data_IF_345637581458
#
_entry.id   IF_345637581458
#
_cell.length_a   1.000
_cell.length_b   1.000
_cell.length_c   1.000
_cell.angle_alpha   90.00
_cell.angle_beta   90.00
_cell.angle_gamma   90.00
#
_symmetry.space_group_name_H-M   'P 1'
#
loop_
_entity.id
_entity.type
_entity.pdbx_description
1 polymer ?
#
# COMPACT_ATOMS: atom_id res chain seq x y z
N UNK A 1 -3.02 -35.75 1.80
CA UNK A 1 -1.43 -35.03 0.36
C UNK A 1 -2.44 -33.32 0.23
N UNK A 2 -1.64 -32.47 0.87
CA UNK A 2 -2.52 -31.03 0.52
C UNK A 2 -1.14 -30.17 1.07
N UNK A 3 -0.04 -30.25 1.24
CA UNK A 3 0.93 -29.35 1.73
C UNK A 3 1.90 -28.59 0.03
N UNK A 4 1.54 -29.29 -0.85
CA UNK A 4 2.37 -28.71 -1.84
C UNK A 4 2.06 -27.49 -2.83
N UNK A 5 0.66 -26.84 -2.64
CA UNK A 5 0.11 -26.54 -3.63
C UNK A 5 0.47 -24.88 -2.59
N UNK A 6 -0.06 -24.95 -1.46
CA UNK A 6 -0.27 -23.67 -0.68
C UNK A 6 1.01 -23.09 -0.37
N UNK A 7 2.51 -24.04 -0.97
CA UNK A 7 3.69 -23.54 -0.53
C UNK A 7 3.75 -22.72 -1.86
N UNK A 8 3.88 -23.28 -2.80
CA UNK A 8 3.68 -23.03 -4.26
C UNK A 8 2.89 -21.65 -4.32
N UNK A 9 2.13 -21.10 -3.87
CA UNK A 9 1.06 -20.19 -4.08
C UNK A 9 1.83 -19.07 -3.08
N UNK A 10 2.65 -19.32 -2.14
CA UNK A 10 3.50 -18.52 -0.94
C UNK A 10 4.98 -17.91 -1.83
N UNK A 11 5.55 -18.58 -2.64
CA UNK A 11 6.25 -19.02 -2.81
C UNK A 11 6.37 -17.59 -4.23
N UNK A 12 5.40 -17.84 -5.02
CA UNK A 12 4.79 -16.62 -5.94
C UNK A 12 4.81 -15.10 -5.37
N UNK A 13 4.00 -15.27 -4.73
CA UNK A 13 3.19 -13.89 -3.82
C UNK A 13 4.47 -12.97 -3.16
N UNK A 14 5.59 -13.84 -2.62
CA UNK A 14 6.78 -13.04 -2.30
C UNK A 14 7.47 -12.72 -3.50
N UNK A 15 7.58 -13.34 -4.53
CA UNK A 15 8.46 -12.81 -5.59
C UNK A 15 7.79 -11.63 -6.32
N UNK A 16 6.72 -11.61 -6.39
CA UNK A 16 5.59 -10.46 -6.81
C UNK A 16 5.72 -9.11 -6.20
N UNK A 17 5.44 -9.10 -4.73
CA UNK A 17 5.60 -7.86 -4.13
C UNK A 17 7.03 -7.58 -4.32
N UNK A 18 8.03 -8.04 -3.76
CA UNK A 18 9.69 -7.98 -4.37
C UNK A 18 10.12 -7.01 -5.41
N UNK A 19 9.37 -7.55 -7.00
CA UNK A 19 8.96 -7.44 -8.25
C UNK A 19 8.54 -5.52 -8.48
N UNK A 20 7.74 -5.29 -7.38
CA UNK A 20 7.21 -3.92 -7.17
C UNK A 20 8.35 -2.52 -6.38
N UNK A 21 8.94 -3.36 -5.73
CA UNK A 21 10.33 -2.22 -4.92
C UNK A 21 11.12 -1.64 -6.25
N UNK A 22 11.01 -0.66 -7.04
CA UNK A 22 11.35 -0.07 -7.54
C UNK A 22 12.91 0.30 -7.38
N UNK A 23 13.92 0.34 -8.20
CA UNK A 23 15.00 1.59 -7.20
C UNK A 23 15.09 2.85 -7.13
N UNK A 24 15.50 3.52 -6.01
CA UNK A 24 15.61 4.89 -5.76
C UNK A 24 15.71 5.43 -7.07
N UNK A 25 15.45 6.83 -7.93
CA UNK A 25 15.79 7.51 -8.37
C UNK A 25 15.87 8.90 -7.59
N UNK A 26 16.99 9.89 -7.55
CA UNK A 26 17.59 10.83 -7.28
C UNK A 26 16.84 12.38 -6.97
N UNK A 27 15.58 12.29 -7.15
CA UNK A 27 14.60 13.36 -7.37
C UNK A 27 14.71 13.40 -5.38
N UNK A 28 14.57 14.47 -5.26
CA UNK A 28 14.06 15.37 -3.18
C UNK A 28 13.12 14.17 -3.38
N UNK A 29 12.32 13.72 -2.22
CA UNK A 29 11.27 12.87 -1.68
C UNK A 29 10.23 14.22 -1.60
N UNK A 30 8.98 13.83 -2.36
CA UNK A 30 7.92 14.94 -2.18
C UNK A 30 7.75 15.03 -0.95
N UNK A 31 6.89 16.19 -0.61
CA UNK A 31 6.36 16.82 0.69
C UNK A 31 4.53 16.22 0.71
N UNK A 32 4.39 15.57 1.39
CA UNK A 32 3.42 14.93 0.96
C UNK A 32 1.88 15.01 2.56
N UNK A 33 1.63 16.67 2.03
CA UNK A 33 0.38 16.35 3.27
C UNK A 33 -0.90 15.87 3.14
N UNK A 34 -1.32 16.06 4.27
CA UNK A 34 -2.33 15.00 4.07
C UNK A 34 -3.90 15.39 3.49
N UNK A 35 -3.97 16.47 2.69
CA UNK A 35 -5.01 16.82 1.74
C UNK A 35 -4.60 16.41 0.30
N UNK A 36 -3.07 16.02 -0.05
CA UNK A 36 -2.38 15.86 -1.45
C UNK A 36 -2.83 14.23 -1.04
N UNK A 37 -2.19 13.81 -0.15
CA UNK A 37 -2.29 12.22 0.13
C UNK A 37 -4.05 11.75 -0.19
N UNK A 38 -5.19 12.10 0.46
CA UNK A 38 -6.62 12.34 0.71
C UNK A 38 -6.68 12.20 -0.42
N UNK A 39 -6.51 13.29 -1.42
CA UNK A 39 -6.71 12.89 -2.72
C UNK A 39 -6.59 12.45 -3.98
N UNK A 40 -4.82 12.02 -3.55
CA UNK A 40 -4.28 10.97 -4.34
C UNK A 40 -5.23 9.34 -4.26
N UNK A 41 -5.02 9.39 -2.78
CA UNK A 41 -5.94 7.87 -2.22
C UNK A 41 -7.21 7.80 -2.87
N UNK A 42 -8.22 9.31 -2.87
CA UNK A 42 -9.45 8.84 -3.63
C UNK A 42 -9.03 8.45 -5.01
N UNK A 43 -8.27 9.22 -5.89
CA UNK A 43 -7.98 8.75 -7.24
C UNK A 43 -7.72 7.54 -7.03
N UNK A 44 -7.07 6.81 -6.19
CA UNK A 44 -6.76 4.90 -6.41
C UNK A 44 -7.88 4.04 -6.06
N UNK A 45 -8.84 4.87 -5.34
CA UNK A 45 -9.75 4.23 -4.80
C UNK A 45 -11.38 3.98 -6.22
N UNK A 46 -11.31 5.43 -6.39
CA UNK A 46 -11.78 5.43 -7.60
C UNK A 46 -11.82 4.43 -9.20
N UNK A 47 -10.13 4.43 -9.30
CA UNK A 47 -9.74 3.28 -10.07
C UNK A 47 -10.01 1.97 -9.92
N UNK A 48 -9.79 1.43 -8.21
CA UNK A 48 -10.25 0.15 -8.47
C UNK A 48 -11.44 -0.15 -8.09
N UNK A 49 -12.15 0.66 -7.81
CA UNK A 49 -13.60 0.74 -7.86
C UNK A 49 -14.39 0.39 -8.77
N UNK A 50 -13.65 0.83 -10.26
CA UNK A 50 -13.91 0.93 -11.41
C UNK A 50 -13.54 -0.23 -12.29
N UNK A 51 -13.21 -0.55 -11.41
CA UNK A 51 -12.61 -2.39 -12.08
C UNK A 51 -13.01 -3.61 -11.35
N UNK A 52 -14.13 -2.94 -10.22
CA UNK A 52 -15.12 -4.27 -9.40
C UNK A 52 -13.93 -4.98 -8.69
N UNK A 53 -13.26 -4.38 -7.67
CA UNK A 53 -12.43 -4.46 -7.01
C UNK A 53 -12.80 -3.78 -5.54
N UNK A 54 -11.94 -4.68 -4.33
CA UNK A 54 -12.02 -3.92 -3.43
C UNK A 54 -10.18 -4.63 -2.92
N UNK A 55 -9.44 -3.58 -2.67
CA UNK A 55 -8.08 -3.86 -1.67
C UNK A 55 -8.41 -3.11 -0.73
N UNK A 56 -7.66 -3.84 0.50
CA UNK A 56 -7.29 -3.71 1.85
C UNK A 56 -5.63 -3.07 1.84
N UNK A 57 -5.09 -2.34 2.26
CA UNK A 57 -3.68 -2.09 2.60
C UNK A 57 -2.91 -1.57 4.09
N UNK A 58 -2.45 -2.08 4.83
CA UNK A 58 -1.59 -1.94 5.54
C UNK A 58 -0.30 -0.96 6.02
N UNK A 59 -0.83 0.19 5.95
CA UNK A 59 0.46 1.51 6.01
C UNK A 59 1.02 1.46 7.49
N UNK A 60 2.13 1.68 7.16
CA UNK A 60 3.33 2.20 8.24
C UNK A 60 4.27 3.76 8.23
N UNK A 61 4.36 3.99 9.43
CA UNK A 61 5.31 5.35 9.40
C UNK A 61 4.37 6.07 9.13
N UNK A 62 5.27 7.40 7.93
CA UNK A 62 5.03 8.57 8.31
C UNK A 62 3.31 8.76 7.80
N UNK A 63 2.90 8.15 7.03
CA UNK A 63 1.47 7.65 6.83
C UNK A 63 0.58 7.92 8.03
N UNK A 64 0.68 7.40 8.84
CA UNK A 64 0.04 6.83 10.16
C UNK A 64 0.11 8.34 10.86
N UNK A 65 1.39 8.88 10.81
CA UNK A 65 1.93 10.19 11.33
C UNK A 65 0.81 11.45 10.88
N UNK A 66 0.79 11.35 9.65
CA UNK A 66 0.24 12.57 9.07
C UNK A 66 -1.51 12.35 8.76
N UNK A 67 -2.02 11.26 8.64
CA UNK A 67 -2.96 11.29 8.26
C UNK A 67 -4.02 10.76 9.20
N UNK A 68 -3.63 9.84 10.34
CA UNK A 68 -4.18 9.08 11.52
C UNK A 68 -4.15 10.20 12.54
N UNK A 69 -2.79 9.79 13.23
CA UNK A 69 -2.63 10.69 14.71
C UNK A 69 -2.58 12.43 14.26
N UNK A 70 -2.72 12.93 13.10
CA UNK A 70 -1.61 14.07 12.79
C UNK A 70 -0.72 14.87 13.73
N UNK A 71 0.30 13.65 14.00
CA UNK A 71 1.87 14.56 14.64
C UNK A 71 2.29 15.00 13.97
N UNK A 72 2.02 14.88 12.70
CA UNK A 72 3.18 15.60 11.22
C UNK A 72 2.35 16.10 10.44
N UNK A 73 2.75 17.57 9.92
CA UNK A 73 2.09 17.44 8.99
C UNK A 73 1.84 17.65 7.07
N UNK A 74 3.33 16.74 7.10
CA UNK A 74 3.69 15.68 6.04
C UNK A 74 4.47 14.59 6.00
N UNK A 75 4.60 13.88 4.74
CA UNK A 75 5.33 12.73 4.75
C UNK A 75 5.72 12.43 3.71
N UNK A 76 6.61 11.48 2.85
CA UNK A 76 7.11 11.68 1.57
C UNK A 76 6.28 10.36 0.80
N UNK A 77 5.70 9.73 0.97
CA UNK A 77 5.27 8.42 0.85
C UNK A 77 4.18 7.90 1.73
N UNK A 78 3.70 6.94 0.97
CA UNK A 78 2.48 5.70 1.64
C UNK A 78 3.30 4.75 1.27
N UNK A 79 3.91 4.06 1.97
CA UNK A 79 4.48 2.41 2.43
C UNK A 79 3.16 1.72 3.45
N UNK A 80 3.15 0.22 2.37
CA UNK A 80 2.94 0.03 2.91
C UNK A 80 2.91 -1.95 2.52
N UNK A 81 2.21 -2.70 3.40
CA UNK A 81 2.42 -4.29 3.14
C UNK A 81 0.72 -4.92 3.45
N UNK A 82 1.17 -5.99 2.16
CA UNK A 82 -0.14 -6.96 2.57
C UNK A 82 -0.10 -8.34 1.95
N UNK A 83 0.54 -9.59 2.91
CA UNK A 83 0.45 -10.48 2.19
C UNK A 83 -0.60 -11.50 1.40
N UNK A 84 -1.63 -10.59 1.26
CA UNK A 84 -3.19 -11.61 0.66
C UNK A 84 -3.60 -10.94 -0.28
N UNK A 85 -2.79 -10.03 -1.00
CA UNK A 85 -2.99 -9.59 -1.94
C UNK A 85 -2.94 -10.85 -3.57
N UNK A 86 -3.68 -10.56 -4.36
CA UNK A 86 -3.91 -11.61 -5.27
C UNK A 86 -2.88 -10.31 -6.55
N UNK A 87 -2.38 -11.97 -7.64
CA UNK A 87 -1.76 -10.77 -8.83
C UNK A 87 -2.80 -10.30 -9.60
N UNK A 88 -3.87 -10.20 -9.51
CA UNK A 88 -4.93 -9.55 -10.40
C UNK A 88 -4.78 -7.64 -9.30
N UNK A 89 -5.42 -8.03 -7.96
CA UNK A 89 -4.93 -6.47 -6.92
C UNK A 89 -3.71 -5.77 -7.24
N UNK A 90 -2.29 -6.82 -7.57
CA UNK A 90 -1.49 -6.21 -7.43
C UNK A 90 -1.50 -5.17 -8.65
N UNK A 91 -2.07 -5.89 -10.04
CA UNK A 91 -1.40 -5.39 -11.29
C UNK A 91 -2.90 -4.23 -11.55
N UNK A 92 -4.12 -4.41 -10.17
CA UNK A 92 -4.90 -3.41 -10.35
C UNK A 92 -4.36 -1.64 -9.92
N UNK A 93 -3.52 -2.29 -8.46
CA UNK A 93 -3.00 -1.41 -7.70
C UNK A 93 -2.35 -0.53 -8.34
N UNK A 94 -1.14 -1.49 -9.12
CA UNK A 94 -0.21 -0.38 -9.61
C UNK A 94 -0.49 0.53 -10.45
N UNK A 95 -1.56 -0.07 -11.71
CA UNK A 95 -2.22 1.11 -12.90
C UNK A 95 -3.04 1.99 -12.03
N UNK A 96 -3.47 1.62 -10.93
CA UNK A 96 -4.30 2.82 -9.90
C UNK A 96 -3.33 4.10 -9.99
N UNK A 97 -2.06 3.55 -8.96
CA UNK A 97 -1.16 4.18 -8.71
C UNK A 97 -0.53 5.11 -9.94
N UNK A 98 -0.18 4.31 -10.75
CA UNK A 98 0.21 5.14 -11.95
C UNK A 98 -0.66 5.95 -12.29
N UNK A 99 -2.42 5.98 -12.51
CA UNK A 99 -3.11 6.76 -12.54
C UNK A 99 -3.42 8.15 -11.85
N UNK A 100 -3.02 8.39 -10.43
CA UNK A 100 -3.02 9.28 -9.34
C UNK A 100 -1.85 9.82 -10.18
N UNK A 101 -0.57 9.44 -9.95
CA UNK A 101 0.95 9.79 -10.21
C UNK A 101 0.47 10.97 -12.17
N UNK A 102 -0.07 10.50 -12.78
CA UNK A 102 -0.43 10.94 -13.73
C UNK A 102 -1.07 12.25 -13.55
N UNK A 103 -1.88 11.90 -12.73
CA UNK A 103 -2.81 13.37 -12.54
C UNK A 103 -2.56 14.18 -11.28
N UNK A 104 -1.34 14.05 -10.64
CA UNK A 104 -0.81 14.51 -9.72
C UNK A 104 0.74 14.25 -10.05
N UNK A 105 2.27 14.71 -10.44
CA UNK A 105 3.25 14.80 -10.41
C UNK A 105 4.04 15.06 -9.10
N UNK A 106 3.48 15.67 -8.31
CA UNK A 106 4.16 16.25 -6.90
C UNK A 106 3.97 15.43 -6.41
N UNK A 107 3.21 14.06 -6.53
CA UNK A 107 3.82 12.87 -5.67
C UNK A 107 4.97 11.85 -5.67
N UNK A 108 5.19 12.22 -6.51
CA UNK A 108 6.88 11.47 -7.32
C UNK A 108 6.11 9.89 -7.40
N UNK A 109 7.35 9.34 -8.19
CA UNK A 109 6.86 7.69 -8.79
C UNK A 109 6.60 6.74 -7.66
N UNK A 110 7.05 7.02 -6.46
CA UNK A 110 7.02 5.09 -5.49
C UNK A 110 6.36 6.49 -4.90
N UNK A 111 5.42 7.18 -4.49
CA UNK A 111 4.70 7.76 -3.25
C UNK A 111 3.65 6.49 -2.19
N UNK A 112 3.23 5.52 -3.54
CA UNK A 112 2.39 4.43 -2.78
C UNK A 112 3.47 3.23 -3.00
N UNK A 113 3.91 2.93 -2.05
CA UNK A 113 5.18 1.43 -2.46
C UNK A 113 5.17 0.76 -1.27
N UNK A 114 5.30 -0.86 -1.33
CA UNK A 114 5.75 -1.43 -0.57
C UNK A 114 7.51 -2.39 -0.58
N UNK A 115 8.07 -0.92 -0.13
CA UNK A 115 9.47 -1.03 0.36
C UNK A 115 9.63 -1.78 1.25
N UNK A 116 8.96 -1.46 2.35
CA UNK A 116 8.86 -2.08 3.64
C UNK A 116 8.79 -3.45 4.04
N UNK A 117 8.48 -4.32 2.70
CA UNK A 117 8.20 -5.41 2.70
C UNK A 117 9.79 -6.11 2.53
N UNK A 118 11.03 -5.52 2.09
CA UNK A 118 12.23 -5.64 2.32
C UNK A 118 13.17 -5.97 3.33
N UNK A 119 12.39 -5.48 4.73
CA UNK A 119 12.93 -5.25 5.81
C UNK A 119 12.13 -5.63 6.46
N UNK A 120 10.39 -6.18 6.46
CA UNK A 120 10.06 -7.36 7.58
C UNK A 120 9.96 -8.27 7.48
N UNK A 121 10.51 -9.39 7.95
CA UNK A 121 10.34 -11.01 8.09
C UNK A 121 9.05 -11.82 7.45
N UNK A 122 9.07 -12.04 6.83
CA UNK A 122 7.48 -12.62 6.37
C UNK A 122 6.93 -13.22 7.45
N UNK A 123 7.50 -13.89 8.31
CA UNK A 123 6.07 -14.24 9.61
C UNK A 123 5.94 -12.70 10.20
N UNK A 124 6.26 -11.96 10.35
CA UNK A 124 6.05 -10.72 11.08
C UNK A 124 5.12 -10.53 10.50
N UNK A 125 5.34 -9.81 8.95
CA UNK A 125 4.64 -9.15 8.27
C UNK A 125 2.95 -10.09 7.92
N UNK A 126 2.99 -11.36 8.39
CA UNK A 126 1.42 -11.68 8.41
C UNK A 126 0.74 -11.89 9.73
N UNK A 127 1.35 -11.82 11.07
CA UNK A 127 1.19 -11.05 12.34
C UNK A 127 0.63 -9.80 12.36
N UNK A 128 1.35 -8.75 11.86
CA UNK A 128 0.89 -7.63 11.69
C UNK A 128 -0.20 -7.18 10.59
N UNK A 129 -0.26 -7.94 9.94
CA UNK A 129 -1.39 -8.14 8.89
C UNK A 129 -2.97 -8.47 9.76
N UNK A 130 -2.69 -9.61 10.70
CA UNK A 130 -4.00 -9.84 10.90
C UNK A 130 -3.99 -8.98 12.44
N UNK A 131 -3.43 -8.86 12.87
CA UNK A 131 -3.32 -7.79 14.08
C UNK A 131 -4.13 -6.45 13.58
N UNK A 132 -3.53 -5.88 12.43
CA UNK A 132 -4.07 -4.60 11.28
C UNK A 132 -5.65 -4.87 11.37
N UNK A 133 -5.67 -5.98 10.41
CA UNK A 133 -7.19 -6.63 10.35
C UNK A 133 -8.34 -6.69 11.77
N UNK A 134 -7.69 -7.02 12.31
CA UNK A 134 -8.82 -7.31 13.73
C UNK A 134 -8.92 -6.22 14.24
N UNK A 135 -7.61 -4.86 14.65
CA UNK A 135 -7.12 -3.70 15.43
C UNK A 135 -8.49 -2.64 14.65
N UNK A 136 -8.17 -3.01 13.56
CA UNK A 136 -9.57 -2.04 12.37
C UNK A 136 -9.01 -0.73 12.35
N UNK A 137 -8.13 -0.34 12.65
CA UNK A 137 -7.55 1.18 12.69
C UNK A 137 -7.87 1.68 11.38
N UNK A 138 -8.92 2.51 10.82
CA UNK A 138 -8.85 3.26 9.57
C UNK A 138 -8.17 4.37 9.42
N UNK A 139 -6.59 4.17 8.33
CA UNK A 139 -6.36 5.57 8.27
C UNK A 139 -7.31 5.84 6.88
N UNK A 140 -7.69 5.56 6.00
CA UNK A 140 -8.33 6.04 4.95
C UNK A 140 -9.69 4.80 4.63
N UNK A 141 -10.77 5.48 4.01
CA UNK A 141 -11.62 4.64 3.36
C UNK A 141 -12.63 5.26 2.23
N UNK A 142 -12.75 4.82 1.24
CA UNK A 142 -13.55 4.75 -0.31
C UNK A 142 -13.88 3.31 -0.89
N UNK A 143 -14.52 3.79 -1.69
CA UNK A 143 -15.04 2.59 -2.32
C UNK A 143 -13.85 1.97 -3.25
N UNK A 144 -13.82 0.55 -3.26
CA UNK A 144 -12.52 0.01 -3.91
C UNK A 144 -11.34 0.10 -3.00
N UNK A 145 -11.17 1.24 -1.96
CA UNK A 145 -9.93 1.02 -0.88
C UNK A 145 -10.24 1.54 0.61
N UNK A 146 -9.28 0.40 1.38
CA UNK A 146 -9.54 0.41 2.35
C UNK A 146 -7.87 0.64 2.81
N UNK A 147 -7.51 1.52 3.78
CA UNK A 147 -6.02 1.57 4.61
C UNK A 147 -6.35 1.34 5.77
N UNK A 148 -5.93 0.55 6.73
CA UNK A 148 -5.60 0.31 8.04
C UNK A 148 -3.82 0.82 8.76
N UNK A 149 -4.10 1.12 9.46
CA UNK A 149 -2.90 1.54 9.94
C UNK A 149 -2.47 0.03 10.42
N UNK A 150 -0.94 -0.13 10.73
CA UNK A 150 -0.35 -1.11 11.75
C UNK A 150 -0.16 -1.00 13.13
N UNK A 151 -0.62 -2.15 13.74
CA UNK A 151 -0.20 -1.88 15.08
C UNK A 151 0.71 -1.19 16.02
#
# INVERSE_FOLDING_TARGET
MGQSLSNLRRRRSARTLQGLAARPTPSSPPNLSRETLTNALQNVAAYIASKDQGITLIVVGGTINTMLLRSRPNTHDVDFFNDNLTPAEIKCLSKATKSAFKKNRTLGQEWLNNHTVLFIPLHIRRILTMEALDQHAIVFQASGLTILAAP
#
